data_IF_566540237175
#
_entry.id   IF_566540237175
#
_cell.length_a   1.000
_cell.length_b   1.000
_cell.length_c   1.000
_cell.angle_alpha   90.00
_cell.angle_beta   90.00
_cell.angle_gamma   90.00
#
_symmetry.space_group_name_H-M   'P 1'
#
loop_
_entity.id
_entity.type
_entity.pdbx_description
1 polymer ?
#
# COMPACT_ATOMS: atom_id res chain seq x y z
N UNK A 1 -18.64 -12.01 13.57
CA UNK A 1 -18.25 -10.99 14.44
C UNK A 1 -18.30 -9.63 14.45
N UNK A 2 -18.21 -8.86 13.81
CA UNK A 2 -18.36 -6.88 13.71
C UNK A 2 -19.98 -6.82 13.55
N UNK A 3 -20.50 -7.92 13.26
CA UNK A 3 -22.06 -7.51 12.93
C UNK A 3 -22.33 -5.95 12.13
N UNK A 4 -21.50 -5.44 11.28
CA UNK A 4 -22.02 -4.28 10.43
C UNK A 4 -23.34 -4.28 9.80
N UNK A 5 -24.25 -3.08 10.23
CA UNK A 5 -25.36 -3.01 9.38
C UNK A 5 -25.06 -2.87 7.85
N UNK A 6 -25.64 -3.80 7.11
CA UNK A 6 -25.76 -3.62 5.63
C UNK A 6 -24.60 -4.19 4.75
N UNK A 7 -23.65 -4.84 5.74
CA UNK A 7 -22.22 -5.40 5.50
C UNK A 7 -22.69 -6.51 4.34
N UNK A 8 -24.05 -7.14 4.52
CA UNK A 8 -24.14 -8.04 3.63
C UNK A 8 -24.37 -7.38 2.16
N UNK A 9 -24.94 -6.50 1.69
CA UNK A 9 -24.49 -5.53 0.38
C UNK A 9 -23.35 -5.84 -0.27
N UNK A 10 -22.38 -5.43 0.53
CA UNK A 10 -20.61 -5.65 -0.13
C UNK A 10 -20.35 -6.95 -0.56
N UNK A 11 -20.80 -7.95 -0.70
CA UNK A 11 -20.21 -9.48 -0.85
C UNK A 11 -21.01 -9.83 -1.71
N UNK A 12 -20.77 -10.49 -2.79
CA UNK A 12 -21.70 -11.95 -3.27
C UNK A 12 -22.38 -12.98 -2.72
N UNK A 13 -23.35 -13.76 -2.57
CA UNK A 13 -23.88 -14.31 -2.47
C UNK A 13 -23.46 -15.84 -1.94
N UNK A 14 -22.37 -16.37 -2.66
CA UNK A 14 -21.32 -16.95 -2.80
C UNK A 14 -20.62 -17.20 -1.37
N UNK A 15 -19.94 -15.81 -1.50
CA UNK A 15 -19.10 -14.98 -0.22
C UNK A 15 -19.17 -15.28 0.97
N UNK A 16 -20.65 -14.94 1.05
CA UNK A 16 -21.98 -15.03 2.17
C UNK A 16 -21.87 -16.44 2.90
N UNK A 17 -22.38 -16.88 1.47
CA UNK A 17 -22.34 -18.60 2.28
C UNK A 17 -21.03 -19.12 2.74
N UNK A 18 -19.90 -18.94 2.22
CA UNK A 18 -18.83 -19.51 2.49
C UNK A 18 -18.08 -18.36 3.96
N UNK A 19 -18.30 -17.16 4.18
CA UNK A 19 -17.79 -16.84 5.14
C UNK A 19 -18.90 -17.26 6.80
N UNK A 20 -20.35 -17.84 6.51
CA UNK A 20 -20.95 -18.00 7.20
C UNK A 20 -20.82 -19.66 7.56
N UNK A 21 -20.35 -20.57 6.53
CA UNK A 21 -19.83 -21.23 7.19
C UNK A 21 -18.94 -21.81 7.80
N UNK A 22 -17.51 -20.87 7.73
CA UNK A 22 -16.45 -20.69 8.28
C UNK A 22 -16.67 -19.94 9.80
N UNK A 23 -17.93 -19.16 9.86
CA UNK A 23 -18.09 -18.72 10.94
C UNK A 23 -18.79 -19.63 11.78
N UNK A 24 -19.87 -20.57 11.23
CA UNK A 24 -20.54 -21.77 12.20
C UNK A 24 -19.47 -22.49 12.95
N UNK A 25 -18.52 -23.23 12.22
CA UNK A 25 -17.30 -24.29 12.08
C UNK A 25 -16.12 -23.94 12.69
N UNK A 26 -16.13 -22.37 12.93
CA UNK A 26 -14.52 -21.92 13.77
C UNK A 26 -14.79 -21.82 15.44
N UNK A 27 -13.69 -22.54 16.08
CA UNK A 27 -13.88 -22.41 17.27
C UNK A 27 -13.70 -20.66 17.84
N UNK A 28 -14.19 -20.29 18.71
CA UNK A 28 -14.37 -19.20 19.59
C UNK A 28 -12.62 -18.38 19.36
N UNK A 29 -11.71 -19.29 19.92
CA UNK A 29 -10.30 -18.96 19.87
C UNK A 29 -9.80 -18.11 18.41
N UNK A 30 -10.54 -19.52 17.25
CA UNK A 30 -9.84 -18.77 15.92
C UNK A 30 -10.73 -17.28 15.37
N UNK A 31 -11.96 -17.38 16.07
CA UNK A 31 -12.74 -16.16 15.86
C UNK A 31 -12.30 -14.81 16.27
N UNK A 32 -11.85 -14.95 17.56
CA UNK A 32 -10.45 -14.19 18.56
C UNK A 32 -9.75 -13.56 17.96
N UNK A 33 -8.78 -14.61 17.36
CA UNK A 33 -7.79 -14.28 16.84
C UNK A 33 -7.79 -13.83 15.06
N UNK A 34 -8.63 -14.08 14.29
CA UNK A 34 -9.17 -13.18 13.47
C UNK A 34 -9.24 -11.80 13.82
N UNK A 35 -10.49 -11.65 14.47
CA UNK A 35 -10.64 -10.23 14.94
C UNK A 35 -9.33 -9.22 15.61
N UNK A 36 -8.38 -10.37 16.69
CA UNK A 36 -7.15 -9.58 17.18
C UNK A 36 -6.23 -9.19 15.56
N UNK A 37 -6.21 -10.04 15.04
CA UNK A 37 -5.59 -9.64 13.56
C UNK A 37 -6.00 -8.16 12.51
N UNK A 38 -7.33 -8.79 12.33
CA UNK A 38 -8.16 -7.42 11.91
C UNK A 38 -8.39 -6.25 12.83
N UNK A 39 -7.72 -6.15 13.81
CA UNK A 39 -7.74 -5.18 15.14
C UNK A 39 -6.08 -4.60 15.23
N UNK A 40 -5.19 -5.42 14.91
CA UNK A 40 -3.60 -5.82 15.03
C UNK A 40 -3.49 -3.96 15.33
N UNK A 41 -3.75 -3.93 14.06
CA UNK A 41 -3.06 -2.26 13.23
C UNK A 41 -1.87 -2.91 12.55
N UNK A 42 -1.48 -2.35 10.95
CA UNK A 42 0.32 -2.59 10.91
C UNK A 42 0.94 -1.89 12.23
N UNK A 43 1.97 -2.13 12.06
CA UNK A 43 3.16 -1.55 12.91
C UNK A 43 3.07 0.16 13.01
N UNK A 44 2.66 0.79 14.15
CA UNK A 44 2.29 2.29 14.13
C UNK A 44 1.01 2.09 15.26
N UNK A 45 1.27 3.29 16.25
CA UNK A 45 0.73 2.78 17.72
C UNK A 45 -0.76 3.95 17.56
N UNK A 46 -1.97 2.89 17.81
CA UNK A 46 -2.93 3.62 18.02
C UNK A 46 -3.99 3.03 18.81
N UNK A 47 -5.17 3.55 19.67
CA UNK A 47 -5.60 2.56 20.67
C UNK A 47 -6.60 1.57 19.74
N UNK A 48 -6.43 0.12 20.30
CA UNK A 48 -7.51 -0.95 19.95
C UNK A 48 -8.69 -1.00 20.18
N UNK A 49 -9.30 -0.63 19.21
CA UNK A 49 -10.91 -1.02 19.71
C UNK A 49 -11.31 -2.38 19.76
N UNK A 50 -11.94 -2.63 20.35
CA UNK A 50 -13.31 -3.60 20.77
C UNK A 50 -14.31 -3.23 19.59
N UNK A 51 -14.87 -4.47 19.33
CA UNK A 51 -15.99 -4.52 18.91
C UNK A 51 -17.19 -3.26 18.61
N UNK A 52 -17.20 -2.99 20.08
CA UNK A 52 -18.14 -1.79 20.43
C UNK A 52 -17.61 -0.17 20.07
N UNK A 53 -16.70 0.16 20.09
CA UNK A 53 -15.74 1.13 19.72
C UNK A 53 -15.38 1.01 18.55
N UNK A 54 -14.87 0.08 17.61
CA UNK A 54 -14.70 0.16 16.30
C UNK A 54 -16.26 0.24 15.64
N UNK A 55 -17.49 -0.20 16.46
CA UNK A 55 -19.01 0.12 15.35
C UNK A 55 -18.58 1.82 15.64
N UNK A 56 -18.31 1.96 16.90
CA UNK A 56 -18.62 3.61 17.30
C UNK A 56 -17.53 4.41 16.10
N UNK A 57 -16.71 4.19 15.93
CA UNK A 57 -15.70 5.13 15.03
C UNK A 57 -16.18 4.67 13.50
N UNK A 58 -16.60 3.47 13.01
CA UNK A 58 -17.53 3.33 11.98
C UNK A 58 -18.63 4.11 11.44
N UNK A 59 -19.09 4.33 12.86
CA UNK A 59 -20.72 5.72 12.51
C UNK A 59 -20.39 7.20 12.19
N UNK A 60 -19.05 6.99 12.32
CA UNK A 60 -18.47 8.63 12.31
C UNK A 60 -18.46 9.17 10.76
N UNK A 61 -18.61 7.91 9.89
CA UNK A 61 -17.81 8.01 8.44
C UNK A 61 -19.42 7.55 8.25
N UNK A 62 -20.52 7.61 8.45
CA UNK A 62 -21.81 7.17 7.97
C UNK A 62 -21.97 7.78 6.73
N UNK A 63 -21.78 9.20 6.38
CA UNK A 63 -22.03 10.19 5.81
C UNK A 63 -21.11 10.80 4.86
N UNK A 64 -19.95 9.92 5.27
CA UNK A 64 -18.75 9.99 4.24
C UNK A 64 -18.73 9.03 3.20
N UNK A 65 -19.53 9.74 1.63
CA UNK A 65 -18.87 8.68 0.78
C UNK A 65 -17.24 9.19 0.01
N UNK A 66 -17.33 8.65 -1.28
CA UNK A 66 -15.87 8.35 -1.52
C UNK A 66 -15.75 10.50 -2.08
N UNK A 67 -16.29 10.95 -2.90
CA UNK A 67 -16.52 12.16 -3.52
C UNK A 67 -16.32 13.19 -1.88
N UNK A 68 -16.85 13.07 -0.74
CA UNK A 68 -16.54 13.42 0.15
C UNK A 68 -15.27 13.34 0.96
N UNK A 69 -14.38 12.17 1.13
CA UNK A 69 -13.45 11.83 1.40
C UNK A 69 -12.34 12.39 0.47
N UNK A 70 -12.57 12.24 -0.39
CA UNK A 70 -11.71 13.13 -1.76
C UNK A 70 -11.57 14.96 -0.90
N UNK A 71 -12.47 15.52 -1.21
CA UNK A 71 -12.80 16.91 -0.30
C UNK A 71 -11.97 17.00 0.28
N UNK A 72 -12.20 15.90 1.29
CA UNK A 72 -11.44 16.26 2.81
C UNK A 72 -9.96 16.12 2.82
N UNK A 73 -9.72 15.30 1.96
CA UNK A 73 -7.91 15.03 2.16
C UNK A 73 -7.17 16.30 1.20
N UNK A 74 -8.16 16.70 -0.52
CA UNK A 74 -8.27 18.23 -0.74
C UNK A 74 -7.65 19.07 0.10
N UNK A 75 -8.43 19.57 0.59
CA UNK A 75 -8.37 20.56 1.46
C UNK A 75 -7.12 20.46 2.85
N UNK A 76 -6.95 19.37 3.24
CA UNK A 76 -6.05 18.98 4.06
C UNK A 76 -4.53 19.44 3.34
N UNK A 77 -4.52 18.88 1.75
CA UNK A 77 -3.15 19.06 1.35
C UNK A 77 -3.04 20.65 0.89
N UNK A 78 -4.41 21.18 0.39
CA UNK A 78 -4.13 22.65 0.26
C UNK A 78 -3.72 23.21 1.69
N UNK A 79 -3.92 23.31 2.41
CA UNK A 79 -3.48 24.02 3.93
C UNK A 79 -1.58 23.10 4.13
N UNK A 80 -1.57 21.99 3.89
CA UNK A 80 -0.55 21.20 4.69
C UNK A 80 0.77 21.52 3.36
N UNK A 81 0.82 21.56 2.10
CA UNK A 81 1.64 21.50 1.04
C UNK A 81 2.51 22.59 0.84
N UNK A 82 2.21 23.76 1.17
CA UNK A 82 2.79 25.06 0.79
C UNK A 82 3.72 25.05 2.49
N UNK A 83 3.12 24.45 3.41
CA UNK A 83 4.07 24.53 4.56
C UNK A 83 5.45 23.71 4.08
N UNK A 84 5.26 22.28 3.82
CA UNK A 84 5.87 21.48 3.27
C UNK A 84 6.99 22.10 2.79
N UNK A 85 6.47 22.74 1.41
CA UNK A 85 7.20 23.58 0.49
C UNK A 85 8.24 24.47 0.92
N UNK A 86 7.98 25.40 1.79
CA UNK A 86 8.82 26.28 2.83
C UNK A 86 9.95 25.38 3.51
N UNK A 87 9.21 24.27 4.26
CA UNK A 87 10.07 23.47 4.84
C UNK A 87 11.32 23.11 4.49
N UNK A 88 11.42 22.84 2.74
CA UNK A 88 12.03 21.89 2.15
C UNK A 88 11.80 20.44 2.61
N UNK A 89 10.48 20.21 2.98
CA UNK A 89 9.87 18.90 3.02
C UNK A 89 8.74 18.56 1.64
N UNK A 90 9.26 17.30 1.33
CA UNK A 90 8.32 16.01 0.47
C UNK A 90 7.32 15.39 1.06
N UNK A 91 6.41 15.94 0.91
CA UNK A 91 5.14 14.79 1.28
C UNK A 91 4.93 13.78 0.30
N UNK A 92 5.18 12.19 0.75
CA UNK A 92 4.53 10.88 0.38
C UNK A 92 3.54 10.51 0.17
N UNK A 93 2.44 10.72 -0.46
CA UNK A 93 1.01 9.66 1.01
C UNK A 93 1.49 8.46 0.30
N UNK A 94 1.04 7.36 1.21
CA UNK A 94 1.02 5.69 0.64
C UNK A 94 -0.48 5.18 0.30
N UNK A 95 -0.45 4.77 -1.15
CA UNK A 95 -1.41 3.54 -1.20
C UNK A 95 -2.37 3.33 0.13
N UNK A 96 -3.71 3.08 -0.14
CA UNK A 96 -4.44 2.01 0.59
C UNK A 96 -4.17 0.74 0.59
N UNK A 97 -3.98 -0.04 1.75
CA UNK A 97 -3.66 -1.50 1.85
C UNK A 97 -4.39 -2.27 2.54
N UNK A 98 -5.82 -3.11 1.51
CA UNK A 98 -6.02 -3.10 0.36
C UNK A 98 -6.76 -1.86 -0.23
N UNK A 99 -6.23 -1.54 -1.44
CA UNK A 99 -6.61 -0.39 -2.26
C UNK A 99 -8.11 -1.06 -2.97
N UNK A 100 -8.49 -1.13 -1.77
CA UNK A 100 -10.50 -0.88 -2.21
C UNK A 100 -11.05 -0.61 -0.94
N UNK A 101 -12.60 -0.21 -0.95
CA UNK A 101 -13.55 -0.13 0.06
C UNK A 101 -13.18 -1.48 0.65
N UNK A 102 -13.86 -0.83 1.91
CA UNK A 102 -13.69 -1.68 3.32
C UNK A 102 -14.39 -1.69 4.44
N UNK A 103 -15.43 -2.51 4.86
CA UNK A 103 -15.92 -2.08 6.26
C UNK A 103 -16.82 -0.73 5.84
N UNK A 104 -17.76 -0.83 4.71
CA UNK A 104 -18.29 0.15 4.08
C UNK A 104 -17.68 1.63 4.64
N UNK A 105 -16.52 1.86 4.21
CA UNK A 105 -15.68 3.21 4.17
C UNK A 105 -14.83 2.91 2.92
N UNK A 106 -15.48 4.45 2.02
CA UNK A 106 -14.16 5.00 0.96
C UNK A 106 -12.87 4.55 1.12
N UNK A 107 -11.99 4.58 0.58
CA UNK A 107 -10.66 4.13 -0.06
C UNK A 107 -10.45 5.21 -1.26
N UNK A 108 -9.53 6.12 -0.85
CA UNK A 108 -9.00 7.28 -1.89
C UNK A 108 -7.81 7.35 -2.40
N UNK A 109 -7.21 6.43 -2.14
CA UNK A 109 -5.70 5.82 -2.75
C UNK A 109 -5.29 5.06 -3.35
N UNK A 110 -6.43 4.63 -4.15
CA UNK A 110 -6.04 3.12 -4.34
C UNK A 110 -6.00 2.35 -6.08
N UNK A 111 -5.96 3.57 -7.12
CA UNK A 111 -5.92 3.42 -8.00
C UNK A 111 -5.45 4.99 -9.10
N UNK A 112 -4.92 4.67 -10.33
CA UNK A 112 -4.26 5.75 -11.30
C UNK A 112 -4.89 7.25 -11.13
N UNK A 113 -6.31 6.77 -10.98
CA UNK A 113 -7.36 8.24 -11.01
C UNK A 113 -7.37 8.50 -9.69
N UNK A 114 -7.37 7.92 -8.65
CA UNK A 114 -7.05 8.75 -7.20
C UNK A 114 -5.90 9.23 -6.87
N UNK A 115 -4.53 8.47 -7.36
CA UNK A 115 -3.32 9.31 -7.24
C UNK A 115 -2.98 10.67 -8.17
N UNK A 116 -3.81 10.68 -9.44
CA UNK A 116 -3.77 11.43 -9.79
C UNK A 116 -4.62 12.53 -9.27
N UNK A 117 -5.70 12.68 -8.83
CA UNK A 117 -6.37 13.79 -8.20
C UNK A 117 -6.22 13.91 -7.18
N UNK A 118 -5.25 13.46 -6.27
CA UNK A 118 -4.21 13.57 -4.84
C UNK A 118 -3.52 14.72 -5.79
N UNK A 119 -2.70 14.94 -6.71
CA UNK A 119 -1.70 15.48 -6.94
C UNK A 119 -1.89 16.60 -7.38
N UNK A 120 -3.25 16.52 -7.98
CA UNK A 120 -3.69 17.43 -8.56
C UNK A 120 -3.89 18.57 -7.67
N UNK A 121 -4.72 17.75 -6.70
CA UNK A 121 -5.46 18.72 -5.72
C UNK A 121 -4.40 19.67 -4.95
N UNK A 122 -3.53 19.71 -5.08
CA UNK A 122 -2.14 20.97 -4.58
C UNK A 122 -0.89 20.51 -5.49
N UNK A 123 -0.96 21.24 -6.99
CA UNK A 123 0.23 20.78 -7.34
C UNK A 123 1.54 21.73 -6.98
N UNK A 124 2.12 20.60 -6.61
CA UNK A 124 3.56 21.16 -5.94
C UNK A 124 4.66 20.03 -6.06
N UNK A 125 5.67 20.33 -6.35
CA UNK A 125 6.83 18.95 -5.76
C UNK A 125 7.12 18.60 -4.31
N UNK A 126 5.92 19.06 -3.73
CA UNK A 126 5.89 18.64 -2.21
C UNK A 126 4.93 17.85 -1.93
N UNK A 127 4.22 17.77 -2.67
CA UNK A 127 2.79 16.82 -2.84
C UNK A 127 3.42 15.57 -3.62
N UNK A 128 3.65 14.48 -3.17
CA UNK A 128 4.34 13.77 -4.06
C UNK A 128 3.71 11.91 -3.16
N UNK A 129 4.28 11.00 -4.25
CA UNK A 129 3.53 9.48 -3.86
C UNK A 129 4.42 8.87 -3.18
N UNK A 130 4.35 7.90 -2.11
CA UNK A 130 5.02 6.94 -1.64
C UNK A 130 4.54 5.45 -3.01
N UNK A 131 5.33 5.27 -3.72
CA UNK A 131 5.01 4.41 -4.50
C UNK A 131 4.95 2.71 -3.70
N UNK A 132 3.61 2.24 -3.64
CA UNK A 132 3.90 0.82 -2.75
C UNK A 132 3.01 -0.14 -4.24
N UNK A 133 4.08 -0.74 -4.74
CA UNK A 133 3.69 -1.71 -5.34
C UNK A 133 3.09 -2.91 -4.98
N UNK A 134 2.83 -3.61 -3.75
CA UNK A 134 2.22 -4.22 -2.88
C UNK A 134 1.27 -4.03 -2.53
N UNK A 135 0.72 -2.46 -2.01
CA UNK A 135 -0.45 -1.79 -1.93
C UNK A 135 -1.22 -1.69 -2.57
N UNK A 136 -0.99 -1.39 -4.08
CA UNK A 136 -1.59 -1.11 -5.41
C UNK A 136 -1.68 -2.08 -5.85
N UNK A 137 -0.90 -3.30 -6.00
CA UNK A 137 -1.05 -4.70 -6.92
C UNK A 137 -2.18 -5.36 -5.95
N UNK A 138 -2.97 -5.33 -4.62
CA UNK A 138 -3.52 -5.83 -4.07
C UNK A 138 -4.85 -5.62 -4.84
N UNK A 139 -5.15 -4.76 -5.86
CA UNK A 139 -6.44 -4.28 -6.66
C UNK A 139 -5.60 -5.63 -7.92
N UNK A 140 -6.49 -6.40 -8.58
CA UNK A 140 -6.55 -6.79 -9.76
C UNK A 140 -6.57 -5.33 -10.76
N UNK A 141 -6.13 -5.35 -11.90
CA UNK A 141 -6.36 -4.65 -13.28
C UNK A 141 -5.36 -3.50 -12.99
N UNK A 142 -4.86 -2.87 -11.53
CA UNK A 142 -3.52 -1.59 -11.10
C UNK A 142 -2.70 -2.24 -12.17
N UNK A 143 -2.18 -1.53 -13.43
CA UNK A 143 -0.83 -1.45 -13.86
C UNK A 143 0.28 -0.76 -13.27
N UNK A 144 1.33 -1.90 -12.44
CA UNK A 144 1.89 -0.85 -11.63
C UNK A 144 3.18 -0.19 -12.44
N UNK A 145 4.01 -0.71 -13.34
CA UNK A 145 4.93 -0.13 -14.20
C UNK A 145 3.95 1.24 -14.73
N UNK A 146 2.61 0.56 -16.14
CA UNK A 146 2.08 2.03 -15.86
C UNK A 146 1.93 3.41 -15.24
N UNK A 147 1.74 3.02 -13.87
CA UNK A 147 0.87 4.06 -12.25
C UNK A 147 2.94 4.66 -12.00
N UNK A 148 3.15 3.57 -12.25
CA UNK A 148 5.07 4.33 -11.81
C UNK A 148 6.06 5.11 -12.92
N UNK A 149 5.31 4.58 -14.15
CA UNK A 149 5.39 6.02 -15.55
C UNK A 149 4.71 7.24 -15.39
N UNK A 150 3.64 6.77 -15.05
CA UNK A 150 2.44 7.98 -15.15
C UNK A 150 3.01 9.01 -14.07
N UNK A 151 3.63 8.51 -12.85
CA UNK A 151 3.69 9.59 -11.60
C UNK A 151 5.28 10.03 -11.22
N UNK A 152 6.00 9.25 -12.35
CA UNK A 152 7.46 9.19 -12.09
C UNK A 152 7.72 10.36 -11.54
N UNK A 153 7.95 11.50 -11.55
CA UNK A 153 8.32 12.93 -11.26
C UNK A 153 7.86 13.51 -9.84
N UNK A 154 6.46 12.64 -9.35
CA UNK A 154 6.07 13.38 -8.09
C UNK A 154 6.29 11.78 -7.46
N UNK A 155 6.90 10.54 -7.39
CA UNK A 155 7.44 10.12 -6.67
C UNK A 155 8.80 10.10 -5.46
N UNK A 156 8.35 10.04 -4.14
CA UNK A 156 9.21 10.57 -3.70
C UNK A 156 9.65 9.28 -2.19
N UNK A 157 8.87 8.23 -2.28
CA UNK A 157 9.44 7.22 -1.92
C UNK A 157 9.03 5.61 -2.52
N UNK A 158 9.45 4.85 -2.42
CA UNK A 158 9.00 3.40 -2.53
C UNK A 158 9.06 2.47 -1.77
N UNK A 159 7.93 1.66 -1.93
CA UNK A 159 8.03 -0.09 -1.50
C UNK A 159 7.54 -0.43 -2.36
N UNK A 160 9.02 -1.30 -2.70
CA UNK A 160 9.50 -2.52 -3.51
C UNK A 160 9.26 -3.71 -2.91
N UNK A 161 7.44 -3.95 -3.20
CA UNK A 161 7.34 -5.65 -2.53
C UNK A 161 6.27 -6.20 -3.42
N UNK A 162 6.21 -7.28 -3.18
CA UNK A 162 4.72 -8.25 -4.41
C UNK A 162 3.71 -8.88 -3.89
N UNK A 163 2.52 -8.86 -4.13
CA UNK A 163 1.75 -10.08 -3.84
C UNK A 163 1.04 -10.94 -5.06
N UNK A 164 0.53 -12.04 -4.39
CA UNK A 164 -0.10 -12.79 -5.20
C UNK A 164 -1.57 -12.94 -5.12
N UNK A 165 -2.31 -12.15 -5.99
CA UNK A 165 -3.83 -12.49 -5.89
C UNK A 165 -4.78 -14.02 -6.67
N UNK A 166 -5.68 -14.24 -5.88
CA UNK A 166 -6.07 -15.16 -5.94
C UNK A 166 -7.59 -15.13 -6.50
N UNK A 167 -7.86 -15.82 -7.15
CA UNK A 167 -9.19 -15.68 -8.03
C UNK A 167 -10.58 -15.07 -7.31
N UNK A 168 -10.41 -15.55 -6.16
CA UNK A 168 -11.73 -14.51 -5.13
C UNK A 168 -11.43 -13.37 -4.94
N UNK A 169 -10.73 -12.84 -5.43
CA UNK A 169 -9.94 -11.20 -4.68
C UNK A 169 -8.81 -11.29 -3.63
N UNK A 170 -9.04 -12.25 -2.80
CA UNK A 170 -8.07 -12.58 -1.64
C UNK A 170 -6.62 -12.56 -2.39
N UNK A 171 -5.63 -12.09 -1.51
CA UNK A 171 -4.15 -11.98 -1.80
C UNK A 171 -3.12 -12.41 -0.35
N UNK A 172 -1.75 -13.02 -0.83
CA UNK A 172 -0.72 -12.52 0.04
C UNK A 172 0.10 -12.47 -0.65
N UNK A 173 0.92 -12.26 0.49
CA UNK A 173 2.34 -11.57 0.16
C UNK A 173 3.34 -12.33 -0.54
N UNK A 174 4.38 -12.72 -1.61
CA UNK A 174 4.45 -13.13 -2.08
C UNK A 174 6.37 -12.93 -2.11
N UNK A 175 6.90 -13.65 -2.87
CA UNK A 175 8.21 -13.61 -3.08
C UNK A 175 8.51 -12.44 -3.79
N UNK A 176 9.68 -11.56 -3.57
CA UNK A 176 9.66 -10.23 -4.03
C UNK A 176 9.58 -9.87 -5.62
N UNK A 177 9.96 -10.81 -6.48
CA UNK A 177 10.52 -11.21 -7.52
C UNK A 177 9.06 -12.01 -7.82
N UNK A 178 8.38 -13.00 -7.54
CA UNK A 178 7.38 -13.92 -7.70
C UNK A 178 6.30 -13.83 -7.60
N UNK A 179 5.47 -12.80 -7.39
CA UNK A 179 3.93 -11.67 -7.23
C UNK A 179 3.58 -11.82 -8.57
N UNK A 180 2.56 -11.00 -8.61
CA UNK A 180 1.66 -10.51 -9.77
C UNK A 180 2.41 -9.42 -10.19
N UNK A 181 3.06 -8.37 -9.83
CA UNK A 181 3.69 -7.62 -9.95
C UNK A 181 5.01 -7.75 -10.58
N UNK A 182 4.99 -7.13 -12.16
CA UNK A 182 6.07 -7.29 -12.75
C UNK A 182 7.17 -6.37 -12.42
N UNK A 183 8.02 -6.84 -11.21
CA UNK A 183 8.95 -5.74 -10.48
C UNK A 183 10.08 -5.02 -10.92
N UNK A 184 10.65 -6.19 -12.29
CA UNK A 184 11.65 -5.75 -13.37
C UNK A 184 11.34 -4.35 -13.95
N UNK A 185 10.00 -4.63 -14.37
CA UNK A 185 9.57 -3.66 -15.21
C UNK A 185 9.18 -2.35 -14.06
N UNK A 186 8.75 -1.93 -13.11
CA UNK A 186 8.73 -0.88 -12.07
C UNK A 186 10.17 -0.83 -11.85
N UNK A 187 11.66 -1.38 -11.71
CA UNK A 187 12.29 -0.94 -11.09
C UNK A 187 13.11 -0.68 -12.37
N UNK A 188 12.92 -0.73 -13.71
CA UNK A 188 13.81 0.25 -14.75
C UNK A 188 12.47 1.26 -15.10
N UNK A 189 11.57 1.66 -14.61
CA UNK A 189 11.03 2.91 -14.74
C UNK A 189 11.73 3.64 -13.69
N UNK A 190 11.76 3.53 -12.62
CA UNK A 190 12.56 4.21 -11.61
C UNK A 190 13.79 4.22 -12.00
N UNK A 191 14.69 3.82 -12.22
CA UNK A 191 15.83 3.93 -12.55
C UNK A 191 16.26 4.67 -13.49
N UNK A 192 15.17 4.65 -14.56
CA UNK A 192 14.74 5.94 -15.73
C UNK A 192 14.48 7.12 -15.52
N UNK A 193 13.79 7.17 -14.58
CA UNK A 193 13.62 8.67 -13.14
C UNK A 193 14.90 9.13 -12.64
N UNK A 194 15.67 8.32 -12.06
CA UNK A 194 16.27 8.80 -11.59
C UNK A 194 17.54 9.13 -12.48
N UNK A 195 17.85 8.48 -13.83
CA UNK A 195 18.54 9.01 -14.57
C UNK A 195 18.44 10.52 -15.33
N UNK A 196 16.93 10.52 -15.60
CA UNK A 196 16.13 11.86 -15.88
C UNK A 196 16.68 13.20 -15.27
N UNK A 197 16.26 12.75 -13.89
CA UNK A 197 16.35 13.77 -12.52
C UNK A 197 18.01 14.30 -12.43
N UNK A 198 19.09 13.29 -12.87
CA UNK A 198 20.51 13.44 -12.57
C UNK A 198 20.70 14.31 -13.62
N UNK A 199 20.51 13.70 -14.99
CA UNK A 199 20.73 14.68 -16.06
C UNK A 199 20.19 16.05 -16.01
N UNK A 200 19.01 16.13 -14.76
CA UNK A 200 18.07 17.83 -15.22
C UNK A 200 19.26 18.41 -13.67
N UNK A 201 20.15 17.95 -13.05
CA UNK A 201 20.97 18.44 -12.27
C UNK A 201 19.93 18.86 -10.97
N UNK A 202 18.89 17.75 -10.73
CA UNK A 202 18.14 17.83 -9.51
C UNK A 202 18.72 16.99 -8.54
N UNK A 203 19.41 18.02 -7.29
CA UNK A 203 19.46 17.53 -5.61
C UNK A 203 18.89 15.87 -5.12
N UNK A 204 17.68 15.78 -5.61
CA UNK A 204 16.75 14.91 -5.18
C UNK A 204 16.98 13.52 -6.55
N UNK A 205 17.91 13.65 -6.96
CA UNK A 205 17.68 12.61 -8.17
C UNK A 205 17.70 10.80 -7.72
N UNK A 206 18.07 10.62 -6.56
CA UNK A 206 17.64 9.32 -6.26
C UNK A 206 16.35 9.00 -5.25
N UNK A 207 15.85 7.97 -5.80
CA UNK A 207 14.78 7.50 -5.22
C UNK A 207 14.67 6.51 -3.79
N UNK A 208 14.59 7.05 -2.81
CA UNK A 208 14.61 6.45 -1.91
C UNK A 208 14.00 5.21 -1.67
N UNK A 209 14.13 3.74 -1.51
CA UNK A 209 13.36 2.66 -1.32
C UNK A 209 13.39 1.54 -0.08
N UNK A 210 12.26 0.71 -0.24
CA UNK A 210 12.50 -0.10 1.20
C UNK A 210 11.44 -1.31 0.65
N UNK A 211 12.48 -2.41 0.84
CA UNK A 211 11.63 -3.94 0.66
C UNK A 211 10.40 -3.67 1.09
N UNK A 212 10.29 -3.23 1.86
CA UNK A 212 8.95 -3.22 2.34
C UNK A 212 8.28 -4.44 3.40
N UNK A 213 7.96 -5.26 2.99
CA UNK A 213 7.18 -6.56 4.02
C UNK A 213 8.52 -7.52 3.63
N UNK A 214 8.72 -8.77 4.45
CA UNK A 214 9.02 -9.98 3.90
C UNK A 214 8.58 -11.17 4.64
N UNK A 215 8.74 -12.11 4.13
CA UNK A 215 8.09 -13.48 4.91
C UNK A 215 9.53 -13.71 6.15
N UNK A 216 8.49 -14.42 6.89
CA UNK A 216 8.93 -15.02 8.05
C UNK A 216 9.85 -16.69 7.71
N UNK A 217 10.94 -16.81 8.09
CA UNK A 217 12.04 -17.90 7.30
C UNK A 217 13.48 -17.87 8.36
N UNK A 218 14.14 -18.84 7.96
CA UNK A 218 15.03 -19.29 8.66
C UNK A 218 15.13 -18.72 10.14
N UNK A 219 15.72 -18.64 10.60
CA UNK A 219 16.44 -18.27 12.17
C UNK A 219 15.01 -17.06 12.67
N UNK A 220 14.35 -16.23 11.66
CA UNK A 220 13.30 -15.53 12.47
C UNK A 220 11.73 -16.80 12.55
N UNK A 221 11.69 -17.37 12.50
CA UNK A 221 10.66 -18.59 12.58
C UNK A 221 10.46 -18.28 14.09
N UNK A 222 9.71 -18.25 15.05
CA UNK A 222 9.28 -18.67 15.95
C UNK A 222 9.46 -17.44 16.83
N UNK A 223 10.81 -16.39 16.26
CA UNK A 223 10.89 -15.14 17.20
C UNK A 223 9.84 -14.24 17.33
N UNK A 224 9.99 -13.06 18.17
CA UNK A 224 9.01 -12.36 18.35
C UNK A 224 9.01 -11.34 17.21
N UNK A 225 8.88 -11.43 16.04
CA UNK A 225 8.57 -10.41 15.13
C UNK A 225 7.31 -9.50 15.13
N UNK A 226 7.32 -8.35 14.48
CA UNK A 226 6.34 -7.69 13.87
C UNK A 226 6.06 -8.41 12.89
N UNK A 227 4.27 -8.97 12.36
CA UNK A 227 3.51 -9.27 10.87
C UNK A 227 4.16 -8.61 9.94
N UNK A 228 5.33 -9.06 9.12
CA UNK A 228 5.91 -8.74 7.49
C UNK A 228 7.12 -7.96 7.79
N UNK A 229 7.59 -7.68 9.05
CA UNK A 229 8.58 -6.85 9.30
C UNK A 229 10.03 -8.12 9.89
N UNK A 230 9.93 -9.45 9.74
CA UNK A 230 11.16 -10.32 9.51
C UNK A 230 12.79 -8.98 9.22
N UNK A 231 13.75 -9.97 9.49
CA UNK A 231 14.57 -9.58 9.60
C UNK A 231 15.51 -10.31 7.97
N UNK A 232 15.64 -11.22 8.06
CA UNK A 232 15.43 -12.39 6.92
C UNK A 232 14.86 -12.04 5.80
N UNK A 233 13.27 -12.00 5.97
CA UNK A 233 13.10 -12.17 4.68
C UNK A 233 12.97 -10.81 4.12
N UNK A 234 12.68 -9.43 4.70
CA UNK A 234 13.18 -8.33 4.46
C UNK A 234 14.39 -8.06 3.59
N UNK A 235 15.79 -8.31 4.35
CA UNK A 235 17.01 -8.75 3.92
C UNK A 235 16.83 -9.64 2.62
N UNK A 236 16.08 -10.33 2.24
CA UNK A 236 16.41 -11.37 0.76
C UNK A 236 15.81 -10.51 -0.23
N UNK A 237 14.55 -10.39 0.09
CA UNK A 237 13.98 -8.89 -0.88
C UNK A 237 14.42 -7.32 -1.42
N UNK A 238 15.57 -7.33 -0.23
CA UNK A 238 16.15 -5.86 -0.65
C UNK A 238 17.10 -6.26 -1.33
N UNK A 239 17.62 -7.76 -1.03
CA UNK A 239 19.44 -8.37 -1.81
C UNK A 239 18.70 -8.64 -3.58
N UNK A 240 17.29 -9.12 -3.71
CA UNK A 240 16.65 -9.69 -4.89
C UNK A 240 16.55 -8.32 -5.64
N UNK A 241 16.41 -7.25 -5.23
CA UNK A 241 15.92 -5.86 -6.05
C UNK A 241 17.20 -4.89 -6.06
N UNK A 242 17.93 -5.37 -5.35
CA UNK A 242 19.27 -4.76 -5.98
C UNK A 242 20.26 -5.14 -6.91
N UNK A 243 19.93 -6.30 -7.09
CA UNK A 243 20.51 -7.29 -7.96
C UNK A 243 19.53 -6.79 -9.31
N UNK A 244 18.33 -7.27 -9.51
CA UNK A 244 17.67 -6.62 -9.96
C UNK A 244 18.05 -4.25 -11.02
N UNK A 245 18.27 -4.51 -9.94
CA UNK A 245 18.94 -2.73 -10.06
C UNK A 245 19.92 -2.61 -10.66
N UNK A 246 21.42 -3.36 -10.10
CA UNK A 246 22.08 -3.53 -10.75
C UNK A 246 22.35 -3.59 -12.16
N UNK A 247 21.84 -5.01 -12.18
CA UNK A 247 21.75 -5.19 -14.07
C UNK A 247 21.31 -4.04 -14.87
N UNK A 248 20.11 -3.58 -14.28
CA UNK A 248 19.17 -2.85 -15.36
C UNK A 248 19.96 -1.72 -15.77
N UNK A 249 21.12 -0.51 -14.35
CA UNK A 249 21.79 0.04 -14.56
C UNK A 249 23.15 -0.06 -15.34
N UNK A 250 23.74 -1.27 -15.33
CA UNK A 250 24.73 -1.95 -15.74
C UNK A 250 24.34 -1.53 -17.41
N UNK A 251 23.13 -2.39 -17.73
CA UNK A 251 22.58 -2.51 -19.14
C UNK A 251 22.06 -1.61 -20.19
N UNK A 252 21.67 -0.55 -18.97
CA UNK A 252 20.85 0.59 -19.72
C UNK A 252 22.01 1.99 -19.56
N UNK A 253 23.08 2.01 -19.13
CA UNK A 253 23.91 3.19 -19.03
C UNK A 253 22.98 3.80 -17.61
N UNK A 254 22.27 3.31 -16.95
CA UNK A 254 21.32 4.26 -15.83
C UNK A 254 22.25 4.21 -14.58
N UNK A 255 21.86 5.83 -13.65
CA UNK A 255 22.48 5.61 -12.00
C UNK A 255 22.32 4.88 -11.74
N UNK A 256 22.80 4.75 -10.19
CA UNK A 256 22.31 3.69 -9.09
C UNK A 256 22.75 4.35 -7.95
#
# INVERSE_FOLDING_TARGET
MLQRPGADRDWAPEVRARAKRWFDDASDEAKRALLATIMAGLPGAFDRYDIEGLRAMLARYADTDHARLRRNLARFLEEVVPTAERAGVRLAIHPDDPPRPLLGLPRITSTAEDIGFILDAAPSDSNGLTLCTGSLGARPGNDLPGIAQRFADRIHFVHLRNVANEADGSFMEADHLGGDTDMVAVVDVLLREQGRRQAAGRADWRLPFRPDHGHEMLDDVGKATHPGYPAIGRMRGLAEIRGVMTALARQNGLPL
#
